data_IF_815232249885
#
_entry.id   IF_815232249885
#
_cell.length_a   1.000
_cell.length_b   1.000
_cell.length_c   1.000
_cell.angle_alpha   90.00
_cell.angle_beta   90.00
_cell.angle_gamma   90.00
#
_symmetry.space_group_name_H-M   'P 1'
#
loop_
_entity.id
_entity.type
_entity.pdbx_description
1 polymer ?
#
# COMPACT_ATOMS: atom_id res chain seq x y z
N UNK A 1 -35.89 41.99 8.64
CA UNK A 1 -35.15 42.46 8.96
C UNK A 1 -33.92 42.35 8.63
N UNK A 2 -32.97 42.80 7.36
CA UNK A 2 -32.11 42.52 6.52
C UNK A 2 -30.63 43.52 7.37
N UNK A 3 -29.75 42.74 7.29
CA UNK A 3 -28.28 43.44 7.18
C UNK A 3 -27.73 43.21 5.57
N UNK A 4 -27.57 43.50 5.20
CA UNK A 4 -26.37 44.18 4.05
C UNK A 4 -25.36 44.74 4.92
N UNK A 5 -24.04 44.68 4.59
CA UNK A 5 -22.85 45.21 4.58
C UNK A 5 -22.01 44.80 2.99
N UNK A 6 -21.87 45.17 2.13
CA UNK A 6 -21.43 46.27 1.45
C UNK A 6 -19.69 46.33 1.19
N UNK A 7 -19.29 45.75 0.29
CA UNK A 7 -18.02 46.36 0.09
C UNK A 7 -17.52 47.62 -0.24
N UNK A 8 -16.44 48.07 -0.08
CA UNK A 8 -15.90 49.24 -0.94
C UNK A 8 -14.95 49.01 -2.46
N UNK A 9 -15.46 49.24 -3.67
CA UNK A 9 -14.65 49.62 -4.80
C UNK A 9 -13.93 51.31 -4.57
N UNK A 10 -12.63 51.24 -5.22
CA UNK A 10 -12.05 52.57 -5.78
C UNK A 10 -10.56 51.96 -6.21
N UNK A 11 -10.43 51.34 -7.14
CA UNK A 11 -10.49 52.39 -8.51
C UNK A 11 -9.46 53.69 -9.05
N UNK A 12 -8.40 53.71 -9.69
CA UNK A 12 -7.62 54.67 -9.94
C UNK A 12 -6.43 54.10 -10.48
N UNK A 13 -6.18 53.70 -11.20
CA UNK A 13 -5.83 54.57 -12.52
C UNK A 13 -3.96 54.71 -12.74
N UNK A 14 -3.56 54.14 -13.87
CA UNK A 14 -2.54 54.78 -15.30
C UNK A 14 -1.02 54.49 -14.85
N UNK A 15 -0.08 53.98 -15.29
CA UNK A 15 1.31 54.44 -15.77
C UNK A 15 1.43 55.62 -16.20
N UNK A 16 2.88 55.94 -15.71
CA UNK A 16 3.90 55.71 -17.13
C UNK A 16 5.13 55.61 -16.52
N UNK A 17 5.86 54.64 -17.74
CA UNK A 17 7.58 54.55 -17.61
C UNK A 17 7.96 55.82 -18.24
N UNK A 18 9.35 55.98 -17.68
CA UNK A 18 10.52 56.21 -18.67
C UNK A 18 11.93 55.22 -18.81
N UNK A 19 11.89 54.92 -20.13
CA UNK A 19 13.54 54.88 -20.56
C UNK A 19 14.63 55.75 -20.30
N UNK A 20 15.72 55.66 -20.36
CA UNK A 20 16.64 55.20 -21.40
C UNK A 20 18.40 55.57 -20.58
N UNK A 21 19.36 55.04 -21.19
CA UNK A 21 21.16 55.11 -20.77
C UNK A 21 21.51 56.25 -21.09
N UNK A 22 23.25 56.19 -20.93
CA UNK A 22 24.20 55.64 -21.43
C UNK A 22 25.23 55.66 -20.55
N UNK A 23 26.11 54.51 -20.36
CA UNK A 23 27.32 54.07 -20.64
C UNK A 23 28.36 54.85 -19.53
N UNK A 24 29.31 54.33 -18.94
CA UNK A 24 30.79 54.07 -19.32
C UNK A 24 31.86 52.71 -18.54
N UNK A 25 32.44 51.71 -19.17
CA UNK A 25 33.67 51.19 -19.47
C UNK A 25 34.46 50.75 -18.18
N UNK A 26 34.46 49.20 -18.43
CA UNK A 26 35.69 48.67 -18.17
C UNK A 26 36.70 48.52 -17.04
N UNK A 27 36.42 47.36 -16.74
CA UNK A 27 37.41 46.18 -16.14
C UNK A 27 37.31 44.62 -16.26
N UNK A 28 37.69 44.17 -16.64
CA UNK A 28 37.98 42.56 -17.54
C UNK A 28 38.90 42.02 -16.31
N UNK A 29 38.44 40.97 -15.52
CA UNK A 29 39.69 40.09 -14.69
C UNK A 29 39.64 39.36 -15.74
N UNK A 30 40.66 38.44 -16.11
CA UNK A 30 41.15 37.36 -17.13
C UNK A 30 40.37 35.74 -16.56
N UNK A 31 40.03 35.11 -17.44
CA UNK A 31 39.18 33.81 -17.29
C UNK A 31 40.21 33.01 -16.29
N UNK A 32 39.26 31.89 -15.23
CA UNK A 32 40.02 31.19 -14.74
C UNK A 32 40.49 29.95 -15.52
N UNK A 33 41.36 28.99 -15.55
CA UNK A 33 41.56 28.12 -16.76
C UNK A 33 40.26 27.19 -16.67
N UNK A 34 40.51 26.74 -17.72
CA UNK A 34 39.57 25.69 -17.76
C UNK A 34 40.09 24.34 -17.09
N UNK A 35 38.99 23.99 -16.17
CA UNK A 35 38.72 22.68 -14.76
C UNK A 35 37.06 22.77 -15.66
N UNK A 36 37.19 21.32 -16.43
CA UNK A 36 35.89 20.36 -17.16
C UNK A 36 35.58 20.06 -15.10
N UNK A 37 35.28 20.78 -14.50
CA UNK A 37 34.17 20.42 -13.32
C UNK A 37 32.70 20.36 -14.02
N UNK A 38 32.48 18.70 -14.69
CA UNK A 38 31.55 18.57 -14.60
C UNK A 38 31.32 18.29 -13.23
N UNK A 39 30.32 19.26 -12.89
CA UNK A 39 29.52 19.41 -11.78
C UNK A 39 28.37 18.88 -11.79
N UNK A 40 28.55 17.44 -11.72
CA UNK A 40 27.05 16.67 -11.62
C UNK A 40 26.06 17.25 -11.23
N UNK A 41 25.19 18.24 -11.21
CA UNK A 41 24.02 18.46 -11.09
C UNK A 41 23.08 17.08 -10.21
N UNK A 42 23.10 17.37 -9.00
CA UNK A 42 22.31 16.83 -8.23
C UNK A 42 21.41 15.93 -9.55
N UNK A 43 21.57 14.52 -9.72
CA UNK A 43 20.28 14.22 -10.17
C UNK A 43 18.86 14.36 -10.26
N UNK A 44 18.05 15.28 -11.13
CA UNK A 44 17.59 15.90 -10.64
C UNK A 44 15.92 14.95 -10.17
N UNK A 45 15.48 15.25 -8.88
CA UNK A 45 14.59 14.15 -8.66
C UNK A 45 13.64 13.93 -9.49
N UNK A 46 12.96 12.78 -9.25
CA UNK A 46 11.88 12.24 -10.85
C UNK A 46 10.47 12.88 -10.32
N UNK A 47 10.21 13.74 -11.54
CA UNK A 47 9.06 14.40 -11.67
C UNK A 47 8.03 13.67 -12.12
N UNK A 48 6.62 14.16 -11.71
CA UNK A 48 5.85 13.40 -12.35
C UNK A 48 5.06 14.09 -13.72
N UNK A 49 5.30 13.26 -14.64
CA UNK A 49 4.57 13.92 -15.89
C UNK A 49 2.86 13.79 -15.86
N UNK A 50 2.51 12.60 -15.48
CA UNK A 50 0.88 12.53 -15.40
C UNK A 50 1.05 11.76 -14.20
N UNK A 51 -0.18 11.67 -13.75
CA UNK A 51 -0.60 11.11 -12.14
C UNK A 51 -0.30 10.12 -12.00
N UNK A 52 0.77 9.70 -11.62
CA UNK A 52 1.19 8.22 -11.07
C UNK A 52 2.09 7.81 -12.10
N UNK A 53 2.72 8.25 -13.37
CA UNK A 53 3.63 8.19 -14.08
C UNK A 53 5.57 9.12 -13.70
N UNK A 54 6.09 8.55 -13.55
CA UNK A 54 7.56 9.15 -13.05
C UNK A 54 8.19 9.40 -14.04
N UNK A 55 9.00 10.76 -14.52
CA UNK A 55 9.82 10.89 -15.55
C UNK A 55 11.06 9.73 -15.35
N UNK A 56 11.00 8.49 -14.49
CA UNK A 56 12.72 7.62 -14.84
C UNK A 56 11.88 6.57 -14.92
N UNK A 57 10.69 6.64 -15.47
CA UNK A 57 9.44 5.35 -15.73
C UNK A 57 9.22 4.69 -14.66
N UNK A 58 9.40 4.70 -13.51
CA UNK A 58 8.70 4.19 -12.48
C UNK A 58 6.90 4.53 -12.35
N UNK A 59 6.50 3.71 -11.21
CA UNK A 59 4.89 4.13 -11.07
C UNK A 59 4.87 4.97 -9.73
N UNK A 60 3.74 5.60 -9.22
CA UNK A 60 4.09 6.46 -7.83
C UNK A 60 2.65 5.48 -7.41
N UNK A 61 2.04 6.06 -6.13
CA UNK A 61 0.83 5.82 -5.64
C UNK A 61 -0.41 7.03 -6.16
N UNK A 62 -0.25 7.68 -6.60
CA UNK A 62 -0.96 8.94 -7.19
C UNK A 62 -1.62 8.10 -8.53
N UNK A 63 -1.20 6.48 -9.18
CA UNK A 63 -1.73 6.02 -10.55
C UNK A 63 -2.85 5.68 -10.25
N UNK A 64 -3.77 5.78 -11.17
CA UNK A 64 -5.10 5.43 -11.26
C UNK A 64 -4.88 4.12 -11.02
N UNK A 65 -4.75 3.07 -11.76
CA UNK A 65 -4.58 2.15 -11.15
C UNK A 65 -3.88 1.61 -9.90
N UNK A 66 -3.43 2.05 -9.16
CA UNK A 66 -3.38 1.78 -7.92
C UNK A 66 -4.42 2.43 -6.90
N UNK A 67 -4.89 3.23 -7.14
CA UNK A 67 -5.86 4.64 -6.38
C UNK A 67 -7.37 3.52 -6.79
N UNK A 68 -7.43 2.79 -8.06
CA UNK A 68 -8.61 2.21 -8.04
C UNK A 68 -8.35 0.37 -7.24
N UNK A 69 -7.18 0.09 -7.28
CA UNK A 69 -7.01 -1.18 -7.07
C UNK A 69 -7.47 -1.35 -5.53
N UNK A 70 -6.54 -0.10 -4.49
CA UNK A 70 -6.72 -0.16 -3.07
C UNK A 70 -8.42 0.47 -3.01
N UNK A 71 -9.06 1.34 -3.51
CA UNK A 71 -10.69 1.50 -3.42
C UNK A 71 -10.89 -0.21 -3.38
N UNK A 72 -11.01 -0.99 -4.78
CA UNK A 72 -11.55 -2.07 -4.87
C UNK A 72 -10.95 -3.13 -3.60
N UNK A 73 -10.28 -3.55 -3.31
CA UNK A 73 -10.00 -3.96 -2.80
C UNK A 73 -10.61 -3.79 -1.07
N UNK A 74 -10.74 -2.61 -0.47
CA UNK A 74 -11.01 -2.34 0.48
C UNK A 74 -12.51 -2.33 0.43
N UNK A 75 -13.38 -2.43 -0.86
CA UNK A 75 -14.83 -2.80 -0.70
C UNK A 75 -15.43 -4.03 -0.79
N UNK A 76 -14.01 -5.09 -1.26
CA UNK A 76 -14.24 -6.42 -1.68
C UNK A 76 -14.16 -6.94 -0.02
N UNK A 77 -13.01 -6.09 0.71
CA UNK A 77 -12.99 -6.59 2.30
C UNK A 77 -14.48 -6.33 3.35
N UNK A 78 -15.03 -5.34 2.82
CA UNK A 78 -16.49 -4.66 3.34
C UNK A 78 -17.85 -5.71 2.87
N UNK A 79 -17.86 -5.81 1.92
CA UNK A 79 -18.39 -7.13 1.05
C UNK A 79 -18.56 -8.63 1.82
N UNK A 80 -17.19 -9.08 1.74
CA UNK A 80 -17.58 -10.24 2.34
C UNK A 80 -17.20 -10.59 3.90
N UNK A 81 -16.92 -9.25 4.64
CA UNK A 81 -17.21 -9.32 6.20
C UNK A 81 -18.49 -9.34 6.50
N UNK A 82 -19.27 -8.50 5.06
CA UNK A 82 -21.10 -8.46 5.67
C UNK A 82 -21.57 -9.70 5.72
N UNK A 83 -21.21 -10.38 4.02
CA UNK A 83 -21.33 -11.91 4.01
C UNK A 83 -21.13 -12.69 5.27
N UNK A 84 -19.60 -12.94 5.63
CA UNK A 84 -19.59 -13.63 6.69
C UNK A 84 -20.40 -13.45 8.26
N UNK A 85 -20.38 -12.00 8.23
CA UNK A 85 -21.70 -11.92 9.41
C UNK A 85 -23.43 -11.98 9.20
N UNK A 86 -23.76 -12.07 8.38
CA UNK A 86 -24.58 -12.32 8.42
C UNK A 86 -25.07 -13.81 8.53
N UNK A 87 -24.05 -14.92 8.70
CA UNK A 87 -24.11 -16.16 9.83
C UNK A 87 -24.48 -16.34 11.05
N UNK A 88 -25.21 -16.66 11.42
CA UNK A 88 -25.51 -16.90 13.27
C UNK A 88 -24.40 -17.19 14.07
N UNK A 89 -23.66 -18.19 13.37
CA UNK A 89 -22.72 -18.72 14.20
C UNK A 89 -21.50 -17.99 14.04
N UNK A 90 -21.00 -16.76 13.17
CA UNK A 90 -20.02 -15.69 13.37
C UNK A 90 -20.02 -14.88 13.68
N UNK A 91 -21.09 -14.41 14.38
CA UNK A 91 -20.56 -13.72 15.60
C UNK A 91 -20.11 -13.18 16.40
N UNK A 92 -19.40 -14.17 16.65
CA UNK A 92 -18.29 -14.28 17.85
C UNK A 92 -17.10 -13.72 16.92
N UNK A 93 -16.61 -13.71 15.96
CA UNK A 93 -15.90 -13.14 15.02
C UNK A 93 -16.17 -11.65 14.55
N UNK A 94 -17.43 -11.06 15.05
CA UNK A 94 -17.98 -10.07 14.46
C UNK A 94 -17.86 -8.65 15.64
N UNK A 95 -17.79 -9.26 16.55
CA UNK A 95 -18.04 -8.28 17.97
C UNK A 95 -16.60 -7.03 18.06
N UNK A 96 -16.92 -6.23 17.64
CA UNK A 96 -16.27 -5.26 17.57
C UNK A 96 -16.02 -4.23 19.33
N UNK A 97 -14.80 -3.86 19.24
CA UNK A 97 -14.68 -2.66 20.28
C UNK A 97 -13.97 -1.52 20.04
N UNK A 98 -13.81 -0.22 20.60
CA UNK A 98 -13.12 0.75 20.32
C UNK A 98 -13.52 1.18 19.01
N UNK A 99 -11.86 1.18 17.84
CA UNK A 99 -11.73 1.35 16.48
C UNK A 99 -13.08 0.47 15.33
N UNK A 100 -13.86 -0.02 15.91
CA UNK A 100 -14.83 -0.87 14.73
C UNK A 100 -13.93 -1.81 13.84
N UNK A 101 -13.07 -2.68 14.34
CA UNK A 101 -12.05 -3.43 13.92
C UNK A 101 -12.77 -4.63 14.39
N UNK A 102 -13.27 -5.71 13.48
CA UNK A 102 -13.36 -7.42 14.12
C UNK A 102 -12.05 -8.05 14.25
N UNK A 103 -12.50 -9.48 14.67
CA UNK A 103 -11.62 -10.12 14.97
C UNK A 103 -11.65 -10.92 13.62
N UNK A 104 -12.68 -11.10 12.64
CA UNK A 104 -12.90 -11.75 11.50
C UNK A 104 -11.70 -10.64 10.26
N UNK A 105 -11.92 -9.41 10.44
CA UNK A 105 -11.21 -7.98 9.54
C UNK A 105 -9.85 -8.43 10.22
N UNK A 106 -9.45 -8.55 11.50
CA UNK A 106 -8.06 -8.58 12.00
C UNK A 106 -7.29 -10.15 10.82
N UNK A 107 -7.92 -10.90 11.09
CA UNK A 107 -7.01 -12.18 10.51
C UNK A 107 -7.47 -12.73 9.43
N UNK A 108 -8.40 -12.66 8.83
CA UNK A 108 -9.22 -13.49 7.93
C UNK A 108 -9.22 -12.61 6.31
N UNK A 109 -9.79 -11.24 6.28
CA UNK A 109 -9.42 -10.13 5.28
C UNK A 109 -8.28 -9.96 4.19
N UNK A 110 -7.53 -10.64 4.82
CA UNK A 110 -6.16 -10.58 3.73
C UNK A 110 -6.37 -11.21 2.91
N UNK A 111 -5.77 -10.66 1.98
CA UNK A 111 -6.11 -11.36 0.48
C UNK A 111 -4.65 -12.03 -0.18
N UNK A 112 -3.96 -12.19 0.46
CA UNK A 112 -2.92 -13.55 0.90
C UNK A 112 -2.58 -14.61 1.56
N UNK A 113 -2.03 -15.42 1.19
CA UNK A 113 -1.95 -16.46 2.71
C UNK A 113 -0.51 -16.71 2.41
N UNK A 114 -0.60 -17.88 3.63
CA UNK A 114 0.95 -18.23 3.89
C UNK A 114 1.87 -19.25 2.43
N UNK A 115 2.41 -18.96 1.61
CA UNK A 115 2.96 -19.65 0.88
C UNK A 115 2.73 -19.13 -0.48
N UNK A 116 1.65 -18.13 -0.99
CA UNK A 116 1.28 -17.31 -1.99
C UNK A 116 2.36 -16.46 -2.61
N UNK A 117 2.41 -16.38 -3.70
CA UNK A 117 3.45 -15.50 -4.54
C UNK A 117 3.04 -14.47 -5.59
N UNK A 118 3.82 -14.18 -6.72
CA UNK A 118 3.22 -13.31 -7.74
C UNK A 118 2.58 -13.69 -8.28
N UNK A 119 2.33 -14.49 -8.47
CA UNK A 119 1.27 -15.54 -9.20
C UNK A 119 -0.43 -15.35 -8.58
N UNK A 120 -0.17 -15.78 -7.38
CA UNK A 120 -1.75 -15.35 -6.42
C UNK A 120 -2.04 -14.24 -6.61
N UNK A 121 -0.95 -12.97 -6.45
CA UNK A 121 -1.01 -11.29 -6.13
C UNK A 121 -1.70 -10.85 -7.62
N UNK A 122 -1.23 -11.46 -8.98
CA UNK A 122 -1.87 -11.30 -10.23
C UNK A 122 -2.67 -11.83 -9.96
N UNK A 123 -3.42 -12.98 -9.91
CA UNK A 123 -4.97 -13.08 -9.67
C UNK A 123 -5.85 -12.20 -9.30
N UNK A 124 -5.46 -11.77 -7.74
CA UNK A 124 -6.12 -10.32 -7.50
C UNK A 124 -5.86 -9.32 -8.30
N UNK A 125 -5.13 -9.05 -8.47
CA UNK A 125 -5.35 -7.48 -8.87
C UNK A 125 -5.71 -7.75 -10.40
N UNK A 126 -5.68 -8.43 -11.28
CA UNK A 126 -6.38 -8.37 -13.08
C UNK A 126 -7.77 -8.76 -12.31
N UNK A 127 -7.67 -9.41 -11.63
CA UNK A 127 -9.82 -9.82 -11.31
C UNK A 127 -10.26 -8.45 -10.81
N UNK A 128 -9.40 -7.42 -9.54
CA UNK A 128 -9.91 -6.72 -8.98
C UNK A 128 -9.79 -5.41 -10.55
N UNK A 129 -9.37 -5.43 -11.28
CA UNK A 129 -9.12 -4.25 -12.43
C UNK A 129 -9.68 -4.87 -13.89
N UNK A 130 -10.50 -6.05 -13.91
CA UNK A 130 -10.97 -6.54 -14.62
C UNK A 130 -11.64 -6.12 -16.10
N UNK A 131 -12.26 -4.78 -15.68
CA UNK A 131 -13.20 -3.89 -16.46
C UNK A 131 -11.99 -2.55 -17.30
N UNK A 132 -11.39 -3.07 -16.96
CA UNK A 132 -10.05 -1.88 -17.74
C UNK A 132 -9.89 -2.93 -19.21
N UNK A 133 -10.27 -3.94 -18.95
CA UNK A 133 -10.25 -4.86 -20.86
C UNK A 133 -9.03 -5.83 -20.67
N UNK A 134 -8.45 -6.86 -21.52
CA UNK A 134 -8.05 -7.27 -21.30
C UNK A 134 -6.38 -7.23 -21.72
N UNK A 135 -6.14 -6.11 -21.06
CA UNK A 135 -4.50 -5.80 -21.25
C UNK A 135 -3.67 -7.09 -20.07
N UNK A 136 -2.57 -7.38 -20.99
CA UNK A 136 -2.25 -8.33 -20.19
C UNK A 136 -1.00 -7.59 -19.67
N UNK A 137 -1.09 -7.51 -18.50
CA UNK A 137 -0.46 -6.32 -17.65
C UNK A 137 0.50 -7.43 -17.40
N UNK A 138 1.73 -6.85 -17.63
CA UNK A 138 3.03 -7.00 -17.38
C UNK A 138 3.31 -7.56 -15.90
N UNK A 139 4.08 -8.26 -15.47
CA UNK A 139 4.30 -8.92 -14.00
C UNK A 139 5.43 -7.29 -12.99
N UNK A 140 5.78 -6.64 -14.49
CA UNK A 140 6.14 -5.80 -13.30
C UNK A 140 4.91 -4.68 -13.04
N UNK A 141 4.58 -4.59 -13.89
CA UNK A 141 3.08 -3.65 -13.51
C UNK A 141 2.02 -3.72 -12.59
N UNK A 142 2.07 -5.40 -12.24
CA UNK A 142 1.56 -5.99 -11.84
C UNK A 142 1.62 -6.07 -9.58
N UNK A 143 3.30 -6.20 -9.96
CA UNK A 143 4.15 -5.62 -8.88
C UNK A 143 3.99 -4.09 -8.55
N UNK A 144 4.41 -3.62 -9.27
CA UNK A 144 3.85 -2.08 -8.87
C UNK A 144 2.92 -1.97 -8.25
N UNK A 145 1.77 -1.39 -8.88
CA UNK A 145 0.42 -1.80 -8.36
C UNK A 145 -0.15 -2.63 -6.79
N UNK A 146 0.15 -3.49 -6.89
CA UNK A 146 0.44 -4.44 -5.69
C UNK A 146 1.04 -3.77 -4.22
N UNK A 147 2.35 -3.53 -4.65
CA UNK A 147 3.36 -2.82 -3.59
C UNK A 147 3.15 -1.27 -3.40
N UNK A 148 2.58 -0.47 -4.29
CA UNK A 148 2.16 1.07 -3.95
C UNK A 148 0.92 0.80 -3.10
N UNK A 149 -0.28 -0.19 -3.74
CA UNK A 149 -1.79 -0.64 -2.47
C UNK A 149 -1.19 -0.68 -1.60
N UNK A 150 -0.16 -1.68 -1.28
CA UNK A 150 0.22 -1.47 0.18
C UNK A 150 0.90 -0.86 0.58
N UNK A 151 1.87 -0.17 0.51
CA UNK A 151 2.51 0.47 1.10
C UNK A 151 1.42 1.90 0.99
N UNK A 152 0.39 2.23 -0.15
CA UNK A 152 -0.15 3.37 0.20
C UNK A 152 -1.40 3.28 1.33
N UNK A 153 -1.76 1.86 1.74
CA UNK A 153 -2.53 1.78 2.58
C UNK A 153 -1.71 1.20 3.97
N UNK A 154 -0.54 1.30 4.06
CA UNK A 154 -0.05 1.07 5.53
C UNK A 154 -0.08 2.39 6.76
N UNK A 155 -0.45 3.56 6.29
CA UNK A 155 -0.16 4.11 7.52
C UNK A 155 -1.97 4.30 8.01
N UNK A 156 -2.91 3.71 7.22
CA UNK A 156 -4.31 4.19 7.49
C UNK A 156 -4.84 2.90 7.67
N UNK A 157 -5.04 2.58 9.04
CA UNK A 157 -5.76 0.94 9.86
C UNK A 157 -7.07 1.24 9.77
N UNK A 158 -7.54 2.15 9.80
CA UNK A 158 -9.51 2.68 10.06
C UNK A 158 -9.34 2.15 8.55
N UNK A 159 -8.78 2.08 7.41
CA UNK A 159 -9.43 1.49 5.56
C UNK A 159 -9.87 0.05 5.72
N UNK A 160 -10.76 -0.38 5.34
CA UNK A 160 -10.98 -2.30 5.08
C UNK A 160 -9.63 -2.55 4.21
N UNK A 161 -8.77 -1.38 3.05
CA UNK A 161 -8.09 -2.24 2.25
C UNK A 161 -6.73 -2.14 3.19
N UNK A 162 -6.44 -1.42 4.72
CA UNK A 162 -5.12 -1.75 5.46
C UNK A 162 -5.08 -3.55 6.00
N UNK A 163 -6.32 -3.74 6.22
CA UNK A 163 -6.13 -5.57 6.72
C UNK A 163 -6.23 -6.11 5.67
N UNK A 164 -6.78 -5.85 4.39
CA UNK A 164 -5.71 -6.70 3.39
C UNK A 164 -4.93 -7.27 3.24
N UNK A 165 -3.95 -6.09 3.17
CA UNK A 165 -3.05 -6.64 3.04
C UNK A 165 -1.72 -6.64 4.52
N UNK A 166 -2.43 -5.67 5.65
CA UNK A 166 -1.81 -6.05 6.88
C UNK A 166 -2.75 -6.64 7.71
N UNK A 167 -3.49 -7.51 7.46
CA UNK A 167 -4.25 -8.36 8.44
C UNK A 167 -3.44 -9.53 9.16
N UNK A 168 -3.13 -9.96 9.99
CA UNK A 168 -2.75 -10.71 10.72
C UNK A 168 -2.10 -12.16 9.92
N UNK A 169 -2.78 -13.17 8.86
CA UNK A 169 -2.14 -13.56 7.96
C UNK A 169 -1.93 -13.36 6.62
N UNK A 170 -2.22 -12.26 6.30
CA UNK A 170 -1.52 -11.65 5.05
C UNK A 170 -0.29 -11.10 5.09
N UNK A 171 0.44 -9.82 6.17
CA UNK A 171 1.35 -9.00 6.74
C UNK A 171 2.22 -9.74 5.85
N UNK A 172 2.70 -10.98 6.86
CA UNK A 172 4.23 -11.54 6.11
C UNK A 172 4.22 -12.20 4.58
N UNK A 173 2.96 -13.08 3.90
CA UNK A 173 3.41 -12.59 2.53
C UNK A 173 3.31 -11.31 1.83
N UNK A 174 2.57 -10.13 2.03
CA UNK A 174 3.03 -9.05 1.15
C UNK A 174 4.04 -8.19 1.77
N UNK A 175 4.34 -8.38 3.07
CA UNK A 175 6.16 -7.79 3.20
C UNK A 175 7.13 -8.65 2.99
N UNK A 176 7.13 -9.79 2.20
CA UNK A 176 8.00 -10.50 1.15
C UNK A 176 7.81 -10.17 -0.28
N UNK A 177 6.68 -9.79 -0.58
CA UNK A 177 6.48 -9.16 -1.88
C UNK A 177 6.89 -7.83 -1.78
N UNK A 178 6.54 -6.64 -0.43
CA UNK A 178 7.34 -5.60 -0.66
C UNK A 178 8.53 -5.50 -1.30
N UNK A 179 9.32 -6.11 0.15
CA UNK A 179 10.61 -6.68 0.08
C UNK A 179 11.60 -6.23 -1.32
N UNK A 180 10.48 -7.93 -1.96
CA UNK A 180 11.00 -8.26 -3.16
C UNK A 180 10.97 -7.20 -3.91
N UNK A 181 10.39 -6.40 -3.85
CA UNK A 181 10.01 -5.17 -5.19
C UNK A 181 11.38 -4.17 -4.40
N UNK A 182 11.15 -3.54 -3.38
CA UNK A 182 11.98 -2.58 -2.79
C UNK A 182 12.99 -2.32 -2.48
N UNK A 183 13.80 -3.51 -2.53
CA UNK A 183 15.32 -4.02 -1.53
C UNK A 183 15.78 -5.13 -2.91
N UNK A 184 14.97 -5.35 -4.32
CA UNK A 184 16.06 -5.74 -5.30
C UNK A 184 16.78 -4.99 -5.17
N UNK A 185 18.11 -5.86 -5.02
CA UNK A 185 19.41 -5.41 -6.06
C UNK A 185 19.17 -4.85 -7.35
N UNK A 186 19.65 -2.94 -7.05
CA UNK A 186 20.04 -2.79 -8.65
C UNK A 186 20.92 -3.81 -8.80
N UNK A 187 20.90 -4.70 -9.73
CA UNK A 187 21.65 -5.57 -10.01
C UNK A 187 22.94 -5.18 -11.00
N UNK A 188 23.97 -4.85 -9.95
CA UNK A 188 24.99 -5.02 -10.96
C UNK A 188 25.71 -6.32 -11.04
N UNK A 189 25.75 -7.06 -12.45
CA UNK A 189 25.62 -7.61 -13.54
C UNK A 189 26.91 -8.64 -12.90
N UNK A 190 26.58 -10.03 -12.24
CA UNK A 190 28.00 -10.98 -12.13
C UNK A 190 29.00 -11.14 -13.01
N UNK A 191 28.72 -10.72 -14.36
CA UNK A 191 29.57 -11.02 -15.65
C UNK A 191 30.42 -9.64 -15.71
N UNK A 192 31.94 -9.98 -15.23
CA UNK A 192 32.89 -9.54 -15.24
C UNK A 192 33.27 -9.15 -17.10
N UNK A 193 32.41 -9.52 -17.77
CA UNK A 193 32.49 -8.89 -19.13
C UNK A 193 31.65 -8.20 -19.83
N UNK A 194 30.96 -8.33 -19.05
CA UNK A 194 29.50 -6.98 -19.68
C UNK A 194 29.50 -5.71 -18.83
N UNK A 195 30.80 -4.61 -19.55
CA UNK A 195 30.90 -3.59 -18.28
C UNK A 195 29.84 -2.86 -18.03
N UNK A 196 28.45 -3.02 -18.64
CA UNK A 196 27.39 -2.39 -18.58
C UNK A 196 26.33 -2.97 -18.05
N UNK A 197 26.25 -3.79 -16.92
CA UNK A 197 24.62 -4.20 -15.68
C UNK A 197 23.64 -2.65 -16.20
N UNK A 198 23.29 -2.06 -16.96
CA UNK A 198 22.00 -1.39 -16.48
C UNK A 198 21.85 -1.99 -15.25
N UNK A 199 21.05 -1.06 -13.85
CA UNK A 199 20.49 -1.51 -12.76
C UNK A 199 19.50 -1.89 -13.33
N UNK A 200 19.02 -2.73 -13.32
CA UNK A 200 17.13 -2.79 -13.40
C UNK A 200 16.69 -1.44 -12.78
N UNK A 201 15.56 -0.82 -13.53
CA UNK A 201 14.74 0.60 -12.77
C UNK A 201 14.31 0.08 -12.04
N UNK A 202 14.36 0.67 -11.02
CA UNK A 202 13.15 0.88 -10.09
C UNK A 202 11.56 0.92 -10.58
N UNK A 203 11.43 -0.45 -9.65
CA UNK A 203 9.46 -0.48 -10.68
C UNK A 203 8.20 0.76 -10.05
N UNK A 204 9.02 1.69 -8.73
CA UNK A 204 8.29 1.87 -8.03
C UNK A 204 8.94 3.55 -7.66
N UNK A 205 8.37 4.44 -7.77
CA UNK A 205 8.56 5.78 -6.71
C UNK A 205 7.84 5.28 -5.37
N UNK A 206 8.67 5.16 -4.24
CA UNK A 206 8.36 5.20 -2.71
C UNK A 206 7.25 6.60 -2.38
N UNK A 207 6.04 5.91 -1.38
CA UNK A 207 4.99 7.12 -1.25
C UNK A 207 6.21 8.29 -0.01
N UNK A 208 5.40 9.32 -0.24
CA UNK A 208 6.49 9.94 0.75
C UNK A 208 6.43 10.21 2.29
N UNK A 209 5.33 9.31 2.72
CA UNK A 209 4.77 9.01 4.02
C UNK A 209 5.52 7.89 4.61
N UNK A 210 6.47 6.96 3.65
CA UNK A 210 6.54 5.70 4.04
C UNK A 210 7.98 5.20 3.36
N UNK A 211 7.98 4.76 4.65
CA UNK A 211 9.97 4.34 4.54
C UNK A 211 9.74 2.77 4.59
N UNK A 212 10.36 2.01 3.78
CA UNK A 212 10.45 0.59 3.74
C UNK A 212 12.07 0.33 3.53
N UNK A 213 12.53 0.27 4.52
CA UNK A 213 14.32 -0.11 4.31
C UNK A 213 14.41 -1.46 4.46
N UNK A 214 13.91 -2.06 5.08
CA UNK A 214 14.07 -3.94 4.70
C UNK A 214 12.49 -4.25 5.45
N UNK A 215 12.39 -5.92 5.37
CA UNK A 215 11.37 -6.62 5.79
C UNK A 215 11.36 -6.59 7.33
N UNK A 216 12.25 -6.53 8.36
CA UNK A 216 11.94 -6.58 9.47
C UNK A 216 11.79 -5.46 9.92
N UNK A 217 12.16 -4.03 9.48
CA UNK A 217 11.60 -2.44 9.71
C UNK A 217 9.99 -2.49 9.44
N UNK A 218 9.94 -2.93 8.03
CA UNK A 218 8.68 -2.75 7.35
C UNK A 218 7.79 -3.55 8.10
N UNK A 219 7.65 -4.57 8.58
CA UNK A 219 7.09 -5.70 9.83
C UNK A 219 7.12 -5.00 11.44
N UNK A 220 7.88 -4.29 11.52
CA UNK A 220 8.15 -3.67 12.99
C UNK A 220 7.02 -2.41 13.03
N UNK A 221 6.91 -1.74 11.58
CA UNK A 221 5.58 -0.88 11.30
C UNK A 221 4.60 -1.09 11.08
N UNK A 222 4.49 -2.60 10.45
CA UNK A 222 3.09 -2.88 10.49
C UNK A 222 2.89 -3.14 11.78
N UNK A 223 2.91 -3.87 12.74
CA UNK A 223 2.81 -4.02 14.29
C UNK A 223 2.22 -3.00 15.07
N UNK A 224 2.71 -2.17 14.71
CA UNK A 224 2.68 -0.15 15.24
C UNK A 224 1.19 0.25 14.83
N UNK A 225 1.60 -0.16 13.92
CA UNK A 225 -0.18 0.35 13.19
C UNK A 225 -0.94 -0.31 13.58
N UNK A 226 -0.78 -1.50 13.70
CA UNK A 226 -2.10 -2.55 13.72
C UNK A 226 -2.35 -2.66 15.05
N UNK A 227 -1.80 -2.99 16.31
CA UNK A 227 -1.60 -3.16 17.53
C UNK A 227 -3.00 -2.47 18.56
N UNK A 228 -3.07 -0.97 17.92
CA UNK A 228 -3.36 -0.14 18.49
C UNK A 228 -4.95 -0.17 17.97
N UNK A 229 -5.07 -0.56 17.42
CA UNK A 229 -6.66 -0.71 16.79
C UNK A 229 -7.28 -2.33 16.25
N UNK A 230 -6.24 -3.41 17.03
CA UNK A 230 -6.80 -4.61 17.71
C UNK A 230 -7.98 -4.63 18.61
N UNK A 231 -9.28 -5.39 18.30
CA UNK A 231 -10.58 -5.61 19.28
C UNK A 231 -10.02 -5.99 20.50
N UNK A 232 -10.03 -5.52 21.69
CA UNK A 232 -10.08 -5.82 23.27
C UNK A 232 -10.85 -6.61 23.44
N UNK A 233 -12.09 -7.15 23.00
CA UNK A 233 -12.40 -8.61 23.74
C UNK A 233 -11.64 -9.98 22.54
N UNK A 234 -11.57 -10.58 23.89
CA UNK A 234 -11.13 -12.03 23.77
C UNK A 234 -11.66 -12.64 22.05
N UNK A 235 -10.13 -13.11 21.75
CA UNK A 235 -10.08 -13.84 20.69
C UNK A 235 -11.13 -14.69 20.41
N UNK A 236 -12.34 -15.14 19.23
CA UNK A 236 -13.06 -16.21 19.30
C UNK A 236 -12.90 -17.81 20.12
N UNK A 237 -11.55 -18.22 19.51
CA UNK A 237 -10.89 -19.73 19.50
C UNK A 237 -10.21 -19.44 21.24
N UNK A 238 -9.78 -18.06 21.58
CA UNK A 238 -10.00 -18.02 23.42
C UNK A 238 -11.11 -18.53 24.18
N UNK A 239 -12.60 -17.71 23.88
CA UNK A 239 -13.96 -17.78 24.28
C UNK A 239 -13.69 -19.50 24.20
N UNK A 240 -13.56 -20.33 22.67
CA UNK A 240 -13.61 -21.60 23.26
C UNK A 240 -13.35 -22.78 24.15
N UNK A 241 -11.78 -21.95 24.23
CA UNK A 241 -11.08 -22.79 24.58
C UNK A 241 -11.52 -22.73 26.15
N UNK A 242 -11.66 -21.48 27.06
CA UNK A 242 -12.08 -20.93 28.36
C UNK A 242 -13.84 -21.79 28.48
N UNK A 243 -14.94 -21.64 27.67
CA UNK A 243 -15.78 -22.74 27.59
C UNK A 243 -15.88 -24.06 27.65
N UNK A 244 -14.93 -24.62 26.68
CA UNK A 244 -14.82 -25.63 27.15
C UNK A 244 -13.97 -26.25 28.09
N UNK A 245 -12.95 -25.58 28.51
CA UNK A 245 -12.54 -25.67 30.17
C UNK A 245 -13.35 -25.66 31.37
N UNK A 246 -14.33 -24.71 31.19
CA UNK A 246 -15.60 -24.67 31.91
C UNK A 246 -16.40 -25.51 32.16
N UNK A 247 -17.15 -26.17 31.10
CA UNK A 247 -17.11 -27.59 30.85
C UNK A 247 -16.89 -28.81 30.98
N UNK A 248 -15.72 -28.69 31.21
CA UNK A 248 -14.53 -29.93 31.11
C UNK A 248 -14.26 -30.50 32.12
N UNK A 249 -15.08 -29.59 33.68
CA UNK A 249 -14.72 -29.99 34.71
C UNK A 249 -15.52 -30.70 35.41
N UNK A 250 -16.29 -31.55 34.35
CA UNK A 250 -17.17 -32.32 34.25
C UNK A 250 -17.19 -33.64 33.40
N UNK A 251 -15.40 -34.47 33.82
CA UNK A 251 -14.97 -35.34 33.09
C UNK A 251 -14.26 -35.36 32.11
N UNK A 252 -13.21 -36.34 31.87
CA UNK A 252 -12.83 -36.89 30.81
C UNK A 252 -11.55 -36.55 30.54
N UNK A 253 -10.24 -36.94 30.99
CA UNK A 253 -9.01 -37.22 30.91
C UNK A 253 -8.56 -37.51 29.34
N UNK A 254 -8.96 -36.64 28.42
CA UNK A 254 -7.45 -37.75 26.96
C UNK A 254 -7.36 -36.71 25.91
N UNK A 255 -5.79 -36.50 26.37
CA UNK A 255 -4.84 -35.43 25.17
C UNK A 255 -4.99 -35.74 24.07
N UNK A 256 -5.26 -34.83 23.03
CA UNK A 256 -4.64 -34.50 21.33
C UNK A 256 -4.60 -33.21 21.20
N UNK A 257 -3.08 -32.83 21.26
CA UNK A 257 -2.84 -32.01 20.55
C UNK A 257 -2.97 -31.72 19.03
N UNK A 258 -4.43 -31.41 19.18
CA UNK A 258 -4.39 -30.73 17.62
C UNK A 258 -3.65 -30.20 16.98
N UNK A 259 -2.86 -30.82 15.76
CA UNK A 259 -2.39 -28.96 14.92
C UNK A 259 -3.03 -28.21 14.48
N UNK A 260 -2.50 -26.99 14.41
CA UNK A 260 -2.86 -25.39 14.26
C UNK A 260 -3.13 -25.73 12.75
N UNK A 261 -4.52 -25.81 12.05
CA UNK A 261 -4.52 -25.58 10.30
C UNK A 261 -4.36 -24.27 10.05
N UNK A 262 -3.86 -23.86 9.47
CA UNK A 262 -4.07 -22.04 8.91
C UNK A 262 -5.03 -21.84 8.13
N UNK A 263 -5.99 -21.65 9.00
CA UNK A 263 -7.46 -20.84 8.42
C UNK A 263 -7.33 -19.62 7.87
N UNK A 264 -6.81 -19.48 6.59
CA UNK A 264 -6.71 -18.38 5.92
C UNK A 264 -8.36 -17.83 4.94
N UNK A 265 -8.57 -17.42 4.30
CA UNK A 265 -9.31 -16.84 3.64
C UNK A 265 -10.05 -18.32 3.06
N UNK A 266 -9.68 -18.93 2.70
CA UNK A 266 -11.17 -20.26 2.21
C UNK A 266 -12.02 -21.13 3.08
N UNK A 267 -11.99 -20.60 4.38
CA UNK A 267 -12.74 -21.45 5.68
C UNK A 267 -14.49 -20.75 5.70
N UNK A 268 -14.56 -19.63 4.53
CA UNK A 268 -15.76 -19.55 4.16
C UNK A 268 -15.53 -20.03 3.49
N UNK A 269 -17.29 -21.11 2.50
CA UNK A 269 -17.24 -22.23 1.38
C UNK A 269 -17.71 -21.17 0.28
N UNK A 270 -17.26 -19.85 -0.27
CA UNK A 270 -16.97 -19.20 -1.48
C UNK A 270 -15.46 -19.35 -1.60
N UNK A 271 -15.26 -20.08 -2.94
CA UNK A 271 -14.95 -20.12 -3.57
C UNK A 271 -14.95 -18.10 -4.52
N UNK A 272 -13.57 -17.49 -4.48
CA UNK A 272 -13.54 -16.71 -5.68
C UNK A 272 -13.70 -17.44 -6.96
N UNK A 273 -14.94 -17.28 -7.40
CA UNK A 273 -15.37 -18.05 -8.39
C UNK A 273 -16.93 -18.17 -8.67
N UNK A 274 -17.38 -17.40 -10.20
CA UNK A 274 -18.48 -17.58 -10.72
C UNK A 274 -20.36 -17.27 -10.48
N UNK A 275 -20.61 -15.96 -10.67
CA UNK A 275 -21.86 -15.81 -11.47
C UNK A 275 -21.52 -14.97 -12.44
N UNK A 276 -21.18 -15.82 -13.78
CA UNK A 276 -21.91 -15.44 -14.70
C UNK A 276 -23.37 -15.36 -14.23
N UNK A 277 -24.39 -14.13 -14.58
CA UNK A 277 -25.65 -13.40 -14.62
C UNK A 277 -25.53 -12.49 -15.68
#
# INVERSE_FOLDING_TARGET
>A
MSLFIQHPISDARSEPVPERKPNSSQSRPPPPPTTSSTTASPAAAPYEYSPGCMSDGTMSANHWAVQLFVKRIGHAVEEAEAEHAAQPENAPWHVMTGHRVSWWRAEKAGILQAGDGWMACRTHVEHLLADLGPGEWSLDIVKAIFVLGALSALPFPGYAAFWAFWGMNSAVPTADLVNEVVTRPRQASADPTHRRAEPKPALITEPRNVSWIDKDYGMWAVRGYRDGWLPMVPHPNERRAKTQGADGDAGIMCGRTRAREPSGLLDAGAPFGNRQA
#
